data_IF_967386374401
#
_entry.id   IF_967386374401
#
_cell.length_a   1.000
_cell.length_b   1.000
_cell.length_c   1.000
_cell.angle_alpha   90.00
_cell.angle_beta   90.00
_cell.angle_gamma   90.00
#
_symmetry.space_group_name_H-M   'P 1'
#
loop_
_entity.id
_entity.type
_entity.pdbx_description
1 polymer ?
#
# COMPACT_ATOMS: atom_id res chain seq x y z
N UNK A 1 14.83 2.07 -8.51
CA UNK A 1 15.97 0.64 -8.12
C UNK A 1 14.44 -0.33 -7.86
N UNK A 2 14.37 -1.32 -8.23
CA UNK A 2 14.04 -2.33 -8.71
C UNK A 2 14.09 -3.24 -7.18
N UNK A 3 12.72 -4.44 -7.00
CA UNK A 3 13.34 -5.11 -5.92
C UNK A 3 15.14 -6.16 -6.13
N UNK A 4 15.14 -6.43 -7.40
CA UNK A 4 16.24 -7.30 -7.84
C UNK A 4 17.46 -6.20 -7.45
N UNK A 5 17.62 -5.00 -7.22
CA UNK A 5 18.45 -4.15 -7.65
C UNK A 5 18.95 -2.71 -8.69
N UNK A 6 18.12 -3.74 -9.60
CA UNK A 6 18.53 -3.26 -10.80
C UNK A 6 17.63 -1.62 -10.83
N UNK A 7 18.33 -0.81 -12.09
CA UNK A 7 18.08 1.15 -11.80
C UNK A 7 17.63 1.27 -13.21
N UNK A 8 16.72 1.87 -13.29
CA UNK A 8 15.83 2.73 -14.73
C UNK A 8 15.83 4.42 -13.79
N UNK A 9 16.20 5.13 -15.06
CA UNK A 9 16.29 6.74 -14.78
C UNK A 9 15.50 6.75 -14.90
N UNK A 10 14.25 7.16 -14.13
CA UNK A 10 12.81 8.43 -14.64
C UNK A 10 13.32 9.64 -15.66
N UNK A 11 13.58 10.56 -14.93
CA UNK A 11 13.65 12.20 -15.26
C UNK A 11 15.31 12.33 -14.73
N UNK A 12 16.38 12.69 -15.83
CA UNK A 12 17.57 13.78 -15.06
C UNK A 12 17.35 14.67 -16.41
N UNK A 13 17.46 16.11 -15.14
CA UNK A 13 17.14 17.65 -15.80
C UNK A 13 18.63 17.74 -15.07
N UNK A 14 19.98 18.30 -16.62
CA UNK A 14 20.91 18.43 -15.80
C UNK A 14 20.98 20.06 -15.95
N UNK A 15 20.38 20.83 -16.27
CA UNK A 15 20.05 22.00 -15.82
C UNK A 15 18.79 22.61 -15.59
N UNK A 16 18.10 22.13 -14.49
CA UNK A 16 16.93 22.88 -14.17
C UNK A 16 16.57 24.14 -13.72
N UNK A 17 15.95 24.87 -14.15
CA UNK A 17 15.48 25.80 -13.66
C UNK A 17 14.32 26.19 -12.99
N UNK A 18 14.37 26.99 -11.89
CA UNK A 18 12.68 27.22 -11.06
C UNK A 18 11.62 27.59 -11.92
N UNK A 19 11.90 28.44 -13.01
CA UNK A 19 10.71 28.60 -13.47
C UNK A 19 9.58 27.76 -14.75
N UNK A 20 10.51 26.21 -14.32
CA UNK A 20 10.06 25.13 -15.45
C UNK A 20 9.16 24.48 -14.81
N UNK A 21 8.48 24.95 -13.85
CA UNK A 21 7.34 23.65 -12.85
C UNK A 21 5.81 23.20 -13.99
N UNK A 22 6.20 22.39 -14.25
CA UNK A 22 5.16 21.97 -15.41
C UNK A 22 4.94 20.12 -15.34
N UNK A 23 4.08 19.52 -15.87
CA UNK A 23 4.27 18.48 -16.14
C UNK A 23 4.61 17.99 -17.26
N UNK A 24 5.42 17.01 -17.22
CA UNK A 24 5.86 16.53 -18.55
C UNK A 24 6.15 15.07 -17.93
N UNK A 25 4.60 14.40 -19.09
CA UNK A 25 4.05 13.66 -19.39
C UNK A 25 5.03 12.54 -20.38
N UNK A 26 4.92 11.04 -19.79
CA UNK A 26 5.86 10.33 -20.77
C UNK A 26 4.56 9.87 -22.03
N UNK A 27 5.12 9.46 -22.88
CA UNK A 27 4.39 8.71 -23.74
C UNK A 27 3.56 7.10 -23.57
N UNK A 28 2.50 7.16 -23.99
CA UNK A 28 2.16 5.37 -23.01
C UNK A 28 3.08 4.13 -23.26
N UNK A 29 3.78 4.64 -24.29
CA UNK A 29 5.09 3.47 -25.00
C UNK A 29 5.82 3.29 -23.74
N UNK A 30 6.25 4.95 -23.29
CA UNK A 30 7.07 4.38 -22.47
C UNK A 30 7.09 4.75 -20.63
N UNK A 31 5.66 4.20 -20.44
CA UNK A 31 5.71 3.94 -18.94
C UNK A 31 6.23 2.94 -18.50
N UNK A 32 6.40 3.47 -17.01
CA UNK A 32 7.57 2.76 -16.07
C UNK A 32 6.48 1.90 -15.26
N UNK A 33 6.11 0.73 -15.28
CA UNK A 33 5.44 -0.56 -14.47
C UNK A 33 5.96 -0.28 -13.01
N UNK A 34 5.75 -0.07 -12.14
CA UNK A 34 6.52 -0.36 -10.99
C UNK A 34 5.57 -1.52 -10.31
N UNK A 35 6.46 -2.43 -9.12
CA UNK A 35 6.13 -3.17 -8.54
C UNK A 35 6.21 -3.29 -6.74
N UNK A 36 5.37 -3.82 -6.34
CA UNK A 36 5.82 -3.50 -4.52
C UNK A 36 7.44 -4.08 -4.07
N UNK A 37 7.58 -3.42 -3.23
CA UNK A 37 8.99 -3.83 -3.53
C UNK A 37 10.52 -2.51 -3.82
N UNK A 38 9.80 -1.76 -5.19
CA UNK A 38 10.34 -1.23 -5.89
C UNK A 38 10.62 0.11 -4.84
N UNK A 39 11.73 0.87 -4.88
CA UNK A 39 11.72 2.37 -4.48
C UNK A 39 12.15 2.94 -5.72
N UNK A 40 12.28 4.37 -4.81
CA UNK A 40 12.55 5.70 -6.03
C UNK A 40 13.50 6.48 -5.12
N UNK A 41 14.39 7.01 -6.10
CA UNK A 41 15.63 8.23 -5.37
C UNK A 41 15.42 9.27 -6.01
N UNK A 42 15.23 10.18 -5.38
CA UNK A 42 15.69 11.71 -5.97
C UNK A 42 16.64 12.31 -5.35
N UNK A 43 18.06 13.30 -6.62
CA UNK A 43 18.70 14.02 -5.90
C UNK A 43 18.78 15.15 -6.39
N UNK A 44 18.73 16.32 -5.98
CA UNK A 44 18.88 17.59 -6.25
C UNK A 44 20.00 18.26 -6.11
N UNK A 45 20.65 18.95 -6.79
CA UNK A 45 22.05 20.03 -6.63
C UNK A 45 21.49 21.10 -6.67
N UNK A 46 22.30 21.73 -5.56
CA UNK A 46 22.00 23.14 -5.68
C UNK A 46 23.66 23.84 -5.76
N UNK A 47 23.68 25.16 -6.32
CA UNK A 47 24.47 26.00 -6.46
C UNK A 47 24.39 27.03 -5.68
N UNK A 48 24.94 27.40 -4.11
CA UNK A 48 25.03 27.92 -3.03
C UNK A 48 26.36 28.88 -3.07
N UNK A 49 26.85 29.25 -4.07
CA UNK A 49 28.23 30.43 -4.33
C UNK A 49 27.92 31.14 -4.24
N UNK A 50 28.88 32.09 -3.63
CA UNK A 50 29.00 33.48 -3.88
C UNK A 50 28.45 34.29 -4.97
N UNK A 51 28.78 33.43 -6.00
CA UNK A 51 28.73 34.11 -7.46
C UNK A 51 26.93 33.85 -7.96
N UNK A 52 25.92 33.04 -7.58
CA UNK A 52 24.90 32.18 -7.59
C UNK A 52 24.08 32.96 -6.74
N UNK A 53 24.00 34.27 -5.91
CA UNK A 53 23.51 34.59 -4.52
C UNK A 53 22.15 35.65 -5.77
N UNK A 54 21.24 35.86 -5.28
CA UNK A 54 20.16 37.06 -5.62
C UNK A 54 20.69 37.96 -5.20
N UNK A 55 20.06 39.19 -5.85
CA UNK A 55 20.38 41.38 -5.41
C UNK A 55 18.84 41.14 -4.83
N UNK A 56 19.79 41.89 -3.80
CA UNK A 56 18.11 42.40 -2.67
C UNK A 56 18.97 43.90 -2.47
N UNK A 57 18.08 44.90 -3.04
CA UNK A 57 18.69 46.36 -2.78
C UNK A 57 19.46 46.60 -3.62
N UNK A 58 19.93 46.21 -5.06
CA UNK A 58 20.78 46.33 -5.95
C UNK A 58 21.95 45.71 -4.94
N UNK A 59 22.27 44.89 -4.27
CA UNK A 59 23.37 44.38 -3.81
C UNK A 59 23.20 42.70 -3.76
N UNK A 60 24.19 42.43 -4.06
CA UNK A 60 24.28 40.48 -3.79
C UNK A 60 24.52 40.01 -2.76
N UNK A 61 23.64 39.16 -2.31
CA UNK A 61 23.98 38.91 -0.89
C UNK A 61 24.86 37.71 -0.79
N UNK A 62 25.65 37.41 0.42
CA UNK A 62 26.54 36.49 0.74
C UNK A 62 25.63 35.12 1.29
N UNK A 63 26.17 34.25 0.85
CA UNK A 63 25.79 32.83 0.85
C UNK A 63 25.52 32.70 2.21
N UNK A 64 24.71 32.04 3.35
CA UNK A 64 24.11 31.42 4.24
C UNK A 64 23.85 30.49 3.98
N UNK A 65 23.89 29.49 5.33
CA UNK A 65 23.10 28.20 5.44
C UNK A 65 21.66 28.27 5.27
N UNK A 66 21.91 27.58 3.94
CA UNK A 66 20.05 27.22 3.02
C UNK A 66 19.51 25.87 3.94
N UNK A 67 18.48 25.48 4.42
CA UNK A 67 17.46 24.67 4.65
C UNK A 67 16.10 23.79 3.99
N UNK A 68 15.96 22.84 3.95
CA UNK A 68 14.44 22.79 3.67
C UNK A 68 13.40 23.69 3.61
N UNK A 69 12.43 24.34 3.54
CA UNK A 69 10.98 24.86 3.98
C UNK A 69 10.51 25.78 2.89
N UNK A 70 9.28 26.62 3.19
CA UNK A 70 8.83 27.09 2.10
C UNK A 70 8.88 28.54 2.35
N UNK A 71 9.70 29.12 3.03
CA UNK A 71 10.44 30.73 3.13
C UNK A 71 11.20 30.67 1.32
N UNK A 72 11.24 32.06 0.71
CA UNK A 72 11.88 32.45 -0.08
C UNK A 72 13.22 32.18 -0.23
N UNK A 73 13.71 32.08 0.70
CA UNK A 73 15.66 32.14 1.09
C UNK A 73 15.81 30.34 1.10
N UNK A 74 14.70 29.37 1.32
CA UNK A 74 14.86 27.99 1.36
C UNK A 74 15.06 27.54 0.51
N UNK A 75 15.10 26.28 0.74
CA UNK A 75 15.25 25.58 -0.89
C UNK A 75 14.12 23.99 -0.68
N UNK A 76 14.04 23.61 -1.55
CA UNK A 76 12.96 22.15 -1.63
C UNK A 76 13.75 21.25 -3.10
N UNK A 77 13.51 19.95 -2.72
CA UNK A 77 14.05 19.15 -3.41
C UNK A 77 12.08 17.81 -3.18
N UNK A 78 11.93 18.68 -4.69
CA UNK A 78 10.45 17.68 -4.95
C UNK A 78 10.36 17.34 -6.34
N UNK A 79 9.92 16.15 -6.63
CA UNK A 79 9.15 15.79 -7.45
C UNK A 79 8.31 15.33 -7.48
N UNK A 80 7.27 15.55 -8.47
CA UNK A 80 5.33 14.93 -8.69
C UNK A 80 5.63 14.12 -9.94
N UNK A 81 5.00 12.48 -9.18
CA UNK A 81 4.69 11.71 -10.14
C UNK A 81 3.59 11.19 -10.17
N UNK A 82 2.87 11.10 -11.64
CA UNK A 82 1.41 10.52 -11.76
C UNK A 82 1.74 9.15 -11.97
N UNK A 83 0.70 8.64 -11.14
CA UNK A 83 0.90 7.07 -11.35
C UNK A 83 -0.86 6.93 -11.75
N UNK A 84 -0.54 5.56 -12.90
CA UNK A 84 -2.15 5.04 -13.10
C UNK A 84 -1.91 3.77 -12.78
N UNK A 85 -3.18 3.43 -12.30
CA UNK A 85 -3.69 1.93 -11.92
C UNK A 85 -4.19 1.54 -12.74
N UNK A 86 -4.31 0.37 -13.43
CA UNK A 86 -5.80 -0.73 -14.16
C UNK A 86 -6.78 0.06 -13.66
N UNK A 87 -7.91 0.46 -14.28
CA UNK A 87 -9.08 0.62 -13.79
C UNK A 87 -10.00 -0.70 -13.84
N UNK A 88 -9.77 -1.50 -12.54
CA UNK A 88 -10.31 -2.85 -12.01
C UNK A 88 -12.25 -1.85 -12.18
N UNK A 89 -13.02 -2.58 -12.57
CA UNK A 89 -14.14 -2.63 -12.85
C UNK A 89 -14.64 -2.65 -11.14
N UNK A 90 -15.35 -2.13 -10.28
CA UNK A 90 -15.49 -1.90 -8.57
C UNK A 90 -15.83 -2.97 -7.81
N UNK A 91 -14.80 -3.59 -7.65
CA UNK A 91 -14.33 -4.78 -6.65
C UNK A 91 -13.47 -4.00 -5.53
N UNK A 92 -14.32 -3.65 -4.25
CA UNK A 92 -13.83 -3.05 -3.70
C UNK A 92 -12.18 -3.53 -2.53
N UNK A 93 -11.79 -4.92 -2.88
CA UNK A 93 -10.80 -5.58 -2.57
C UNK A 93 -10.22 -6.71 -3.86
N UNK A 94 -9.78 -5.70 -4.64
CA UNK A 94 -9.45 -5.94 -5.79
C UNK A 94 -7.67 -7.14 -5.75
N UNK A 95 -7.05 -6.96 -4.78
CA UNK A 95 -6.15 -7.71 -4.51
C UNK A 95 -5.87 -8.92 -3.74
N UNK A 96 -7.15 -8.99 -2.41
CA UNK A 96 -6.91 -9.98 -1.67
C UNK A 96 -6.55 -11.30 -2.12
N UNK A 97 -7.83 -11.57 -3.57
CA UNK A 97 -7.56 -12.58 -4.08
C UNK A 97 -6.11 -13.06 -4.36
N UNK A 98 -5.69 -12.28 -5.62
CA UNK A 98 -3.81 -12.57 -6.03
C UNK A 98 -3.19 -12.26 -5.00
N UNK A 99 -3.33 -11.88 -3.78
CA UNK A 99 -2.07 -11.44 -2.58
C UNK A 99 -2.26 -13.37 -1.63
N UNK A 100 -3.64 -13.55 -1.81
CA UNK A 100 -4.00 -15.03 -1.12
C UNK A 100 -2.85 -16.32 -1.69
N UNK A 101 -3.08 -16.08 -3.08
CA UNK A 101 -3.19 -17.09 -3.83
C UNK A 101 -0.97 -17.08 -3.65
N UNK A 102 -0.58 -16.39 -2.92
CA UNK A 102 0.77 -16.52 -2.76
C UNK A 102 1.38 -17.09 -1.26
N UNK A 103 0.52 -16.91 -0.44
CA UNK A 103 0.19 -17.81 1.23
C UNK A 103 0.71 -19.33 1.02
N UNK A 104 1.67 -19.33 2.19
CA UNK A 104 1.22 -21.19 2.43
C UNK A 104 -0.04 -21.72 3.38
N UNK A 105 -0.53 -22.52 3.12
CA UNK A 105 -1.63 -23.40 3.59
C UNK A 105 -1.36 -23.19 5.16
N UNK A 106 -2.52 -22.50 5.22
CA UNK A 106 -2.92 -22.42 7.11
C UNK A 106 -2.13 -20.98 7.73
N UNK A 107 -1.38 -20.30 6.87
CA UNK A 107 -0.93 -18.83 7.72
C UNK A 107 -1.73 -17.99 7.43
N UNK A 108 -2.15 -18.22 8.65
CA UNK A 108 -3.71 -16.91 9.18
C UNK A 108 -2.63 -15.44 9.11
N UNK A 109 -1.40 -15.41 9.24
CA UNK A 109 -0.71 -14.08 9.54
C UNK A 109 -0.76 -13.65 7.69
N UNK A 110 -0.24 -14.34 6.91
CA UNK A 110 -0.26 -14.06 5.80
C UNK A 110 -1.92 -12.84 4.81
N UNK A 111 -2.68 -14.27 5.69
CA UNK A 111 -3.91 -13.89 5.26
C UNK A 111 -4.52 -12.47 5.86
N UNK A 112 -4.07 -11.98 6.81
CA UNK A 112 -4.51 -10.53 7.89
C UNK A 112 -3.95 -9.78 6.63
N UNK A 113 -2.26 -9.83 6.24
CA UNK A 113 -1.62 -8.88 5.63
C UNK A 113 -2.52 -8.82 4.65
N UNK A 114 -3.03 -9.83 3.73
CA UNK A 114 -3.66 -9.50 2.37
C UNK A 114 -4.99 -8.84 2.74
N UNK A 115 -5.89 -9.09 3.56
CA UNK A 115 -6.77 -8.11 3.94
C UNK A 115 -6.45 -6.72 4.40
N UNK A 116 -5.58 -6.39 4.69
CA UNK A 116 -5.52 -5.17 5.53
C UNK A 116 -4.41 -4.26 4.45
N UNK A 117 -3.66 -4.66 3.13
CA UNK A 117 -3.24 -4.25 2.67
C UNK A 117 -4.30 -3.47 1.23
N UNK A 118 -5.70 -3.61 1.28
CA UNK A 118 -6.90 -3.09 0.49
C UNK A 118 -6.88 -1.71 1.41
N UNK A 119 -6.58 -1.54 2.57
CA UNK A 119 -7.27 -0.20 3.32
C UNK A 119 -8.89 -0.80 3.86
N UNK A 120 -9.02 0.03 4.85
CA UNK A 120 -10.16 -0.05 5.80
C UNK A 120 -11.43 -0.52 5.05
N UNK A 121 -11.90 0.06 4.02
CA UNK A 121 -13.12 -0.17 3.50
C UNK A 121 -13.56 -1.64 3.07
N UNK A 122 -11.98 -2.26 2.51
CA UNK A 122 -11.99 -3.50 2.02
C UNK A 122 -12.26 -4.19 3.19
N UNK A 123 -11.58 -4.20 4.16
CA UNK A 123 -11.47 -5.30 5.66
C UNK A 123 -13.13 -4.91 6.92
N UNK A 124 -13.62 -4.08 6.36
CA UNK A 124 -14.73 -3.27 6.56
C UNK A 124 -16.09 -4.42 5.70
N UNK A 125 -16.14 -4.79 4.87
CA UNK A 125 -16.93 -5.46 3.71
C UNK A 125 -16.54 -6.80 4.20
N UNK A 126 -14.67 -7.51 4.34
CA UNK A 126 -14.67 -8.54 3.74
C UNK A 126 -14.46 -9.77 5.13
N UNK A 127 -14.41 -8.93 7.08
CA UNK A 127 -14.42 -9.37 7.97
C UNK A 127 -15.95 -10.21 8.49
N UNK A 128 -16.79 -9.21 8.11
CA UNK A 128 -18.28 -9.38 8.40
C UNK A 128 -18.67 -10.59 7.64
N UNK A 129 -18.33 -10.69 6.20
CA UNK A 129 -19.11 -11.72 5.13
C UNK A 129 -18.13 -13.38 5.34
N UNK A 130 -17.06 -12.80 5.53
CA UNK A 130 -15.77 -14.18 6.38
C UNK A 130 -16.90 -14.46 7.53
N UNK A 131 -17.05 -14.03 8.68
CA UNK A 131 -17.38 -14.06 9.36
C UNK A 131 -18.97 -15.08 9.63
N UNK A 132 -19.80 -14.58 8.55
CA UNK A 132 -21.24 -15.44 7.92
C UNK A 132 -21.07 -16.47 7.32
N UNK A 133 -19.63 -16.62 6.40
CA UNK A 133 -19.33 -17.89 5.92
C UNK A 133 -18.89 -18.71 7.11
N UNK A 134 -17.70 -18.38 8.16
CA UNK A 134 -17.42 -19.01 9.12
C UNK A 134 -18.50 -19.69 10.32
N UNK A 135 -19.37 -18.87 10.56
CA UNK A 135 -20.48 -18.93 11.47
C UNK A 135 -21.28 -20.03 10.64
N UNK A 136 -21.40 -20.79 9.64
CA UNK A 136 -21.76 -21.54 8.65
C UNK A 136 -21.15 -23.03 8.43
N UNK A 137 -19.84 -22.99 8.03
CA UNK A 137 -18.75 -24.23 8.23
C UNK A 137 -17.80 -24.46 9.11
N UNK A 138 -17.17 -23.44 10.35
CA UNK A 138 -16.65 -23.26 11.71
C UNK A 138 -17.37 -23.27 12.30
N UNK A 139 -18.87 -23.43 12.77
CA UNK A 139 -19.47 -22.79 13.74
C UNK A 139 -18.73 -22.84 15.50
N UNK A 140 -18.16 -24.28 15.59
CA UNK A 140 -17.17 -24.16 16.86
C UNK A 140 -16.15 -23.23 17.13
N UNK A 141 -14.94 -23.29 15.99
CA UNK A 141 -14.08 -22.46 15.86
C UNK A 141 -14.49 -20.96 16.01
N UNK A 142 -15.95 -20.56 15.54
CA UNK A 142 -16.30 -19.18 15.71
C UNK A 142 -16.70 -18.64 16.58
N UNK A 143 -17.32 -19.47 17.54
CA UNK A 143 -18.15 -19.35 18.61
C UNK A 143 -16.44 -19.58 19.72
N UNK A 144 -15.50 -20.15 20.00
CA UNK A 144 -14.34 -20.23 20.51
C UNK A 144 -13.37 -19.16 20.10
N UNK A 145 -13.98 -18.45 19.00
CA UNK A 145 -13.26 -16.72 18.97
C UNK A 145 -14.15 -16.00 19.25
N UNK A 146 -14.91 -15.70 19.27
CA UNK A 146 -16.25 -14.59 19.77
C UNK A 146 -16.22 -14.70 21.43
N UNK A 147 -16.15 -16.19 21.94
CA UNK A 147 -16.23 -16.01 23.43
C UNK A 147 -14.97 -15.32 23.87
N UNK A 148 -13.57 -15.55 23.35
CA UNK A 148 -12.43 -14.97 23.13
C UNK A 148 -12.52 -13.43 23.32
N UNK A 149 -13.35 -12.92 22.20
CA UNK A 149 -13.13 -11.31 21.69
C UNK A 149 -14.15 -10.86 22.79
N UNK A 150 -14.97 -11.54 23.30
CA UNK A 150 -15.98 -11.13 24.21
C UNK A 150 -15.39 -10.02 25.57
N UNK A 151 -13.31 -10.83 25.45
CA UNK A 151 -13.04 -11.08 27.21
C UNK A 151 -11.93 -9.68 27.14
N UNK A 152 -11.68 -9.96 25.42
CA UNK A 152 -10.55 -8.93 25.35
C UNK A 152 -11.24 -7.45 24.68
N UNK A 153 -9.85 -6.45 24.23
CA UNK A 153 -9.88 -5.11 23.80
C UNK A 153 -8.76 -4.53 23.30
N UNK A 154 -9.07 -3.20 22.44
CA UNK A 154 -7.70 -3.43 21.99
C UNK A 154 -7.14 -3.63 20.65
N UNK A 155 -6.31 -3.40 20.28
CA UNK A 155 -5.02 -3.74 18.68
C UNK A 155 -4.52 -4.98 18.71
N UNK A 156 -4.04 -5.63 20.10
CA UNK A 156 -3.47 -6.71 20.59
C UNK A 156 -4.37 -8.11 20.51
N UNK A 157 -6.06 -8.06 20.68
CA UNK A 157 -7.09 -8.49 21.07
C UNK A 157 -6.62 -9.84 19.93
N UNK A 158 -6.86 -9.50 18.86
CA UNK A 158 -7.32 -10.77 18.09
C UNK A 158 -6.40 -11.32 17.77
N UNK A 159 -5.03 -10.85 17.43
CA UNK A 159 -3.88 -11.18 17.22
C UNK A 159 -2.67 -11.77 17.92
N UNK A 160 -2.82 -11.47 19.31
CA UNK A 160 -2.33 -12.26 20.03
C UNK A 160 -2.85 -12.77 21.56
N UNK A 161 -3.79 -11.95 21.74
CA UNK A 161 -4.62 -12.50 23.25
C UNK A 161 -5.56 -13.90 22.56
N UNK A 162 -6.38 -13.46 21.94
CA UNK A 162 -7.09 -14.92 21.04
C UNK A 162 -5.99 -15.25 19.84
N UNK A 163 -5.40 -15.58 19.72
CA UNK A 163 -4.19 -15.66 18.47
C UNK A 163 -4.74 -17.23 18.39
N UNK A 164 -4.90 -17.92 19.40
CA UNK A 164 -5.50 -19.55 19.35
C UNK A 164 -6.24 -19.56 18.89
N UNK A 165 -7.52 -19.09 19.01
CA UNK A 165 -8.68 -19.10 18.90
C UNK A 165 -8.69 -18.44 17.14
N UNK A 166 -8.13 -17.49 16.78
CA UNK A 166 -7.83 -17.02 15.55
C UNK A 166 -7.28 -18.17 14.61
N UNK A 167 -6.27 -18.18 14.97
CA UNK A 167 -6.02 -19.48 14.03
C UNK A 167 -6.84 -20.92 13.99
N UNK A 168 -7.43 -21.27 14.92
CA UNK A 168 -8.02 -22.39 14.87
C UNK A 168 -9.41 -22.32 13.99
N UNK A 169 -9.94 -20.94 13.70
CA UNK A 169 -11.16 -20.76 13.09
C UNK A 169 -10.27 -20.38 11.61
N UNK A 170 -9.13 -19.72 11.03
CA UNK A 170 -8.79 -19.37 9.62
C UNK A 170 -8.59 -20.61 9.36
N UNK A 171 -7.66 -22.03 10.05
CA UNK A 171 -7.35 -23.35 9.58
C UNK A 171 -8.50 -24.10 9.03
N UNK A 172 -9.95 -23.81 9.84
CA UNK A 172 -11.34 -24.53 9.71
C UNK A 172 -11.82 -23.44 7.63
N UNK A 173 -11.94 -22.38 7.97
CA UNK A 173 -12.19 -21.59 6.62
C UNK A 173 -11.94 -21.66 5.61
N UNK A 174 -10.18 -22.09 5.78
CA UNK A 174 -9.40 -21.74 4.67
C UNK A 174 -10.01 -22.79 3.54
N UNK A 175 -10.35 -23.83 3.81
CA UNK A 175 -10.42 -25.21 2.81
C UNK A 175 -11.71 -25.13 2.21
N UNK A 176 -12.41 -23.47 2.62
CA UNK A 176 -14.32 -23.74 2.78
C UNK A 176 -14.15 -22.37 1.65
N UNK A 177 -13.25 -21.67 2.20
CA UNK A 177 -12.94 -20.61 1.03
C UNK A 177 -12.25 -20.53 -0.13
N UNK A 178 -11.18 -21.89 -0.27
CA UNK A 178 -10.10 -22.02 -1.30
C UNK A 178 -11.19 -22.55 -2.53
N UNK A 179 -12.12 -23.77 -1.64
CA UNK A 179 -12.84 -24.38 -2.44
C UNK A 179 -14.32 -23.65 -3.14
N UNK A 180 -14.51 -22.11 -2.81
CA UNK A 180 -15.12 -21.24 -3.43
C UNK A 180 -16.78 -21.55 -2.25
N UNK A 181 -16.51 -22.23 -1.73
CA UNK A 181 -18.00 -22.45 -0.58
C UNK A 181 -18.30 -21.15 -0.04
N UNK A 182 -17.45 -20.31 -0.10
CA UNK A 182 -17.80 -18.87 0.77
C UNK A 182 -17.94 -17.90 -0.19
N UNK A 183 -17.41 -18.29 -1.65
CA UNK A 183 -17.40 -16.84 -2.71
C UNK A 183 -18.56 -16.17 -2.79
N UNK A 184 -20.22 -16.72 -2.84
CA UNK A 184 -21.80 -16.32 -2.76
C UNK A 184 -21.53 -14.80 -1.41
N UNK A 185 -21.17 -15.37 -0.55
CA UNK A 185 -20.99 -14.22 0.65
C UNK A 185 -19.82 -12.89 0.56
N UNK A 186 -18.48 -13.94 -0.39
CA UNK A 186 -17.63 -12.60 -0.68
C UNK A 186 -18.13 -11.88 -1.83
N UNK A 187 -18.91 -12.50 -2.56
CA UNK A 187 -18.84 -11.33 -4.13
C UNK A 187 -19.61 -9.87 -3.70
N UNK A 188 -20.30 -9.78 -3.02
CA UNK A 188 -20.57 -8.39 -2.18
C UNK A 188 -19.46 -7.32 -2.29
N UNK A 189 -17.89 -7.90 -1.84
CA UNK A 189 -16.80 -7.12 -2.06
C UNK A 189 -15.52 -7.25 -3.32
N UNK A 190 -16.29 -8.02 -4.24
CA UNK A 190 -15.72 -8.31 -5.13
C UNK A 190 -14.60 -9.38 -5.08
N UNK A 191 -14.61 -9.95 -3.93
CA UNK A 191 -13.59 -11.20 -3.71
C UNK A 191 -14.67 -12.70 -4.00
N UNK A 192 -13.60 -13.57 -5.14
CA UNK A 192 -13.65 -14.69 -5.18
C UNK A 192 -12.61 -15.84 -4.69
N UNK A 193 -12.47 -16.82 -4.34
CA UNK A 193 -11.64 -17.56 -4.25
C UNK A 193 -11.23 -18.56 -4.08
N UNK A 194 -13.10 -19.50 -4.72
CA UNK A 194 -12.33 -20.90 -5.91
C UNK A 194 -11.88 -20.28 -6.62
N UNK A 195 -11.01 -21.52 -6.99
CA UNK A 195 -10.14 -22.19 -8.20
C UNK A 195 -11.48 -22.09 -9.28
N UNK A 196 -11.39 -21.18 -10.34
CA UNK A 196 -12.23 -21.99 -11.50
C UNK A 196 -11.03 -23.30 -12.00
#
# INVERSE_FOLDING_TARGET
QRKDGSETCIVDVSAWDFNWQQFYLYESSDYLTTKAGDSMKLTCVYDNSPSNQPYIDNLQVQPKHVIWGEGTFDEMCLNYIIALSPWAEDKLCPTVAPCLSGCDPGDSECFVICLTQNGADCADCLLPQMGKCATKYCPVQMQALNQCLDSCSGESCLFEECSVQFNAAYICLEPHMTSGACDADLADCGVSLGSN
#
